data_IF_239631225753
#
_entry.id   IF_239631225753
#
_cell.length_a   1.000
_cell.length_b   1.000
_cell.length_c   1.000
_cell.angle_alpha   90.00
_cell.angle_beta   90.00
_cell.angle_gamma   90.00
#
_symmetry.space_group_name_H-M   'P 1'
#
loop_
_entity.id
_entity.type
_entity.pdbx_description
1 polymer ?
#
# COMPACT_ATOMS: atom_id res chain seq x y z
N UNK A 1 -9.24 19.27 -33.18
CA UNK A 1 -8.48 19.60 -34.97
C UNK A 1 -8.68 18.05 -35.80
N UNK A 2 -9.32 18.44 -36.90
CA UNK A 2 -9.63 17.27 -37.55
C UNK A 2 -8.55 17.16 -38.63
N UNK A 3 -8.13 15.48 -38.94
CA UNK A 3 -7.03 15.09 -39.75
C UNK A 3 -8.01 15.08 -41.31
N UNK A 4 -7.34 15.13 -42.17
CA UNK A 4 -6.90 15.04 -43.37
C UNK A 4 -8.18 14.09 -43.88
N UNK A 5 -8.51 13.23 -43.01
CA UNK A 5 -9.32 11.76 -43.18
C UNK A 5 -11.00 12.21 -42.73
N UNK A 6 -11.04 12.83 -42.45
CA UNK A 6 -12.37 13.67 -41.26
C UNK A 6 -12.48 12.86 -40.13
N UNK A 7 -11.67 11.93 -39.92
CA UNK A 7 -11.88 11.37 -38.40
C UNK A 7 -11.07 12.60 -37.36
N UNK A 8 -12.53 12.00 -36.26
CA UNK A 8 -12.32 12.95 -34.96
C UNK A 8 -11.23 12.48 -34.27
N UNK A 9 -9.85 12.84 -34.09
CA UNK A 9 -8.95 12.87 -32.52
C UNK A 9 -9.33 13.26 -31.90
N UNK A 10 -9.92 12.53 -30.46
CA UNK A 10 -9.87 13.12 -29.70
C UNK A 10 -8.67 13.28 -28.33
N UNK A 11 -7.83 14.57 -29.14
CA UNK A 11 -6.59 15.02 -28.36
C UNK A 11 -7.19 15.60 -26.85
N UNK A 12 -7.70 14.69 -25.60
CA UNK A 12 -7.54 15.04 -24.65
C UNK A 12 -6.61 14.52 -23.75
N UNK A 13 -5.92 15.64 -23.38
CA UNK A 13 -4.92 15.40 -22.33
C UNK A 13 -5.70 14.21 -21.01
N UNK A 14 -4.60 13.91 -20.79
CA UNK A 14 -4.94 12.11 -19.62
C UNK A 14 -4.92 13.10 -17.95
N UNK A 15 -5.96 14.36 -17.92
CA UNK A 15 -5.92 15.31 -16.87
C UNK A 15 -6.47 14.76 -15.47
N UNK A 16 -5.59 13.71 -15.05
CA UNK A 16 -5.88 13.17 -13.52
C UNK A 16 -5.49 14.17 -12.25
N UNK A 17 -6.46 15.48 -12.23
CA UNK A 17 -5.53 16.49 -11.13
C UNK A 17 -6.74 16.05 -10.33
N UNK A 18 -7.97 15.96 -10.43
CA UNK A 18 -9.30 16.05 -9.98
C UNK A 18 -9.05 14.53 -9.12
N UNK A 19 -8.29 13.72 -9.99
CA UNK A 19 -8.30 12.40 -8.91
C UNK A 19 -7.16 12.16 -8.08
N UNK A 20 -5.78 12.62 -8.15
CA UNK A 20 -4.79 12.89 -7.66
C UNK A 20 -4.92 14.57 -6.15
N UNK A 21 -6.27 14.58 -6.22
CA UNK A 21 -6.34 16.09 -5.42
C UNK A 21 -7.39 15.47 -4.41
N UNK A 22 -8.40 15.15 -5.02
CA UNK A 22 -9.78 14.61 -4.19
C UNK A 22 -9.96 13.46 -3.54
N UNK A 23 -9.11 12.21 -4.54
CA UNK A 23 -9.18 11.12 -4.14
C UNK A 23 -7.80 10.27 -3.68
N UNK A 24 -6.89 10.26 -4.50
CA UNK A 24 -5.70 9.61 -4.13
C UNK A 24 -5.06 10.10 -2.68
N UNK A 25 -5.20 12.01 -2.30
CA UNK A 25 -4.58 12.51 -1.57
C UNK A 25 -5.22 11.74 -0.04
N UNK A 26 -6.69 11.86 0.08
CA UNK A 26 -7.20 10.97 1.31
C UNK A 26 -7.31 9.24 1.51
N UNK A 27 -7.11 9.15 0.36
CA UNK A 27 -7.34 7.89 0.24
C UNK A 27 -5.52 6.89 0.77
N UNK A 28 -4.24 7.91 0.12
CA UNK A 28 -3.71 7.41 0.52
C UNK A 28 -3.23 7.69 2.54
N UNK A 29 -3.21 8.58 2.40
CA UNK A 29 -3.69 9.14 4.16
C UNK A 29 -4.81 8.43 5.28
N UNK A 30 -5.41 7.69 4.66
CA UNK A 30 -6.57 6.93 5.39
C UNK A 30 -5.88 5.51 5.18
N UNK A 31 -5.29 5.05 4.47
CA UNK A 31 -4.26 4.02 4.28
C UNK A 31 -3.13 3.53 5.45
N UNK A 32 -2.69 5.36 5.13
CA UNK A 32 -1.43 5.18 5.99
C UNK A 32 -1.96 4.72 7.43
N UNK A 33 -2.82 5.40 8.25
CA UNK A 33 -3.41 5.30 9.59
C UNK A 33 -3.94 3.76 9.50
N UNK A 34 -5.07 3.01 8.41
CA UNK A 34 -5.07 2.23 8.95
C UNK A 34 -4.16 1.05 8.80
N UNK A 35 -2.84 1.27 8.28
CA UNK A 35 -1.97 0.33 8.41
C UNK A 35 -0.75 0.20 9.37
N UNK A 36 -0.94 1.72 10.02
CA UNK A 36 -0.32 2.02 11.51
C UNK A 36 -1.14 1.12 12.86
N UNK A 37 -2.64 1.05 12.43
CA UNK A 37 -3.56 0.89 13.59
C UNK A 37 -3.02 -0.59 13.58
N UNK A 38 -3.15 -1.31 12.50
CA UNK A 38 -2.77 -2.60 12.07
C UNK A 38 -2.02 -3.09 12.48
N UNK A 39 -0.92 -2.15 11.87
CA UNK A 39 0.66 -2.47 12.53
C UNK A 39 0.68 -2.40 14.25
N UNK A 40 0.47 -1.46 14.65
CA UNK A 40 0.23 -1.59 16.67
C UNK A 40 -0.12 -2.52 16.70
N UNK A 41 -1.30 -3.05 16.15
CA UNK A 41 -2.33 -4.06 17.02
C UNK A 41 -1.92 -5.19 16.82
N UNK A 42 -1.26 -5.80 15.67
CA UNK A 42 -0.62 -7.09 15.31
C UNK A 42 0.78 -7.07 16.17
N UNK A 43 1.27 -6.18 16.29
CA UNK A 43 2.31 -5.87 16.92
C UNK A 43 2.27 -6.42 18.22
N UNK A 44 1.38 -5.71 19.17
CA UNK A 44 0.89 -6.35 20.73
C UNK A 44 0.03 -7.78 20.82
N UNK A 45 -0.45 -8.53 20.01
CA UNK A 45 -1.13 -9.48 20.12
C UNK A 45 -0.46 -10.70 19.08
N UNK A 46 0.86 -10.84 18.90
CA UNK A 46 0.81 -11.47 17.43
C UNK A 46 2.44 -11.66 17.72
N UNK A 47 3.12 -12.55 17.60
CA UNK A 47 4.42 -13.20 17.60
C UNK A 47 5.14 -12.87 16.28
N UNK A 48 6.56 -12.97 15.94
CA UNK A 48 7.01 -12.42 14.74
C UNK A 48 6.88 -13.11 13.80
N UNK A 49 6.46 -14.21 13.59
CA UNK A 49 6.43 -15.10 12.02
C UNK A 49 4.85 -15.10 11.97
N UNK A 50 3.83 -14.80 13.17
CA UNK A 50 2.60 -14.53 12.65
C UNK A 50 2.55 -13.08 12.48
N UNK A 51 2.79 -12.40 12.62
CA UNK A 51 3.17 -10.77 12.09
C UNK A 51 3.28 -10.67 10.84
N UNK A 52 4.22 -11.81 10.27
CA UNK A 52 5.27 -11.54 8.69
C UNK A 52 3.67 -11.95 7.96
N UNK A 53 2.86 -13.03 8.51
CA UNK A 53 2.27 -13.70 7.47
C UNK A 53 1.25 -12.99 7.28
N UNK A 54 0.64 -12.25 8.46
CA UNK A 54 -0.07 -11.02 8.21
C UNK A 54 -0.22 -9.92 7.64
N UNK A 55 0.81 -9.46 7.33
CA UNK A 55 1.41 -8.47 6.94
C UNK A 55 1.66 -8.97 5.51
N UNK A 56 2.47 -10.06 5.04
CA UNK A 56 1.73 -10.54 3.81
C UNK A 56 0.64 -10.24 3.07
N UNK A 57 -0.49 -11.14 3.78
CA UNK A 57 -1.53 -11.49 3.78
C UNK A 57 -2.62 -9.80 3.03
N UNK A 58 -2.34 -9.20 4.21
CA UNK A 58 -2.87 -8.16 3.80
C UNK A 58 -2.14 -6.94 2.78
N UNK A 59 -0.91 -7.13 2.32
CA UNK A 59 -0.26 -7.04 1.29
C UNK A 59 -1.08 -7.30 -0.09
N UNK A 60 -1.11 -8.70 -0.22
CA UNK A 60 -1.49 -9.11 -1.76
C UNK A 60 -2.94 -8.97 -1.42
N UNK A 61 -3.69 -9.27 -0.22
CA UNK A 61 -5.24 -8.25 -0.49
C UNK A 61 -5.15 -6.93 -0.74
N UNK A 62 -4.70 -6.33 -0.38
CA UNK A 62 -4.42 -4.59 -0.83
C UNK A 62 -4.30 -4.53 -2.41
N UNK A 63 -2.71 -5.19 -2.82
CA UNK A 63 -2.34 -5.59 -4.02
C UNK A 63 -3.30 -5.83 -5.28
N UNK A 64 -4.17 -7.07 -4.77
CA UNK A 64 -5.45 -7.18 -5.71
C UNK A 64 -6.92 -6.31 -5.98
N UNK A 65 -7.06 -5.74 -4.66
CA UNK A 65 -8.14 -4.68 -5.17
C UNK A 65 -7.50 -3.49 -5.51
N UNK A 66 -6.29 -3.09 -5.71
CA UNK A 66 -5.21 -1.57 -6.22
C UNK A 66 -5.74 -2.34 -7.91
N UNK A 67 -5.17 -3.60 -8.01
CA UNK A 67 -4.77 -3.70 -9.12
C UNK A 67 -6.61 -3.60 -10.57
N UNK A 68 -7.55 -4.19 -9.33
CA UNK A 68 -8.55 -4.06 -9.74
C UNK A 68 -9.78 -2.49 -10.10
N UNK A 69 -9.48 -2.06 -8.88
CA UNK A 69 -9.98 -0.37 -8.72
C UNK A 69 -9.28 1.07 -8.73
N UNK A 70 -8.13 0.79 -9.03
CA UNK A 70 -7.09 1.98 -8.63
C UNK A 70 -6.57 2.02 -9.51
N UNK A 71 -5.85 3.63 -9.80
CA UNK A 71 -4.79 3.75 -10.76
C UNK A 71 -3.02 3.24 -10.41
N UNK A 72 -2.96 2.85 -11.59
CA UNK A 72 -1.38 1.93 -11.38
C UNK A 72 -0.52 2.51 -10.94
N UNK A 73 -0.52 4.07 -10.90
CA UNK A 73 0.51 4.80 -9.90
C UNK A 73 0.33 4.90 -8.55
N UNK A 74 -0.91 5.03 -8.34
CA UNK A 74 -1.70 4.84 -7.11
C UNK A 74 -1.08 4.05 -6.12
N UNK A 75 -1.15 3.02 -6.83
CA UNK A 75 -0.92 1.08 -6.39
C UNK A 75 0.43 0.94 -5.66
N UNK A 76 1.35 1.49 -6.43
CA UNK A 76 3.10 1.22 -6.56
C UNK A 76 3.19 2.45 -4.92
N UNK A 77 2.50 4.00 -4.95
CA UNK A 77 2.69 4.86 -3.99
C UNK A 77 2.28 4.52 -2.68
N UNK A 78 0.66 3.66 -2.46
CA UNK A 78 0.26 2.76 -1.78
C UNK A 78 0.71 1.21 -1.08
N UNK A 79 1.54 0.70 -1.85
CA UNK A 79 1.88 -0.20 -1.54
C UNK A 79 3.42 -0.30 -0.94
N UNK A 80 4.03 1.45 -1.32
CA UNK A 80 5.59 1.97 -0.38
C UNK A 80 5.20 2.06 1.33
N UNK A 81 3.46 2.79 1.03
CA UNK A 81 3.19 3.57 2.33
C UNK A 81 2.98 2.42 3.04
N UNK A 82 2.32 1.42 2.67
CA UNK A 82 2.29 -0.20 3.98
C UNK A 82 3.53 -0.85 3.79
N UNK A 83 4.60 -0.65 3.54
CA UNK A 83 5.17 -1.43 3.84
C UNK A 83 6.40 -0.72 4.23
N UNK A 84 6.47 0.91 4.30
CA UNK A 84 7.25 1.51 5.37
C UNK A 84 6.46 1.82 6.51
N UNK A 85 4.96 1.21 6.98
CA UNK A 85 4.55 1.37 8.35
C UNK A 85 4.49 0.03 8.86
N UNK A 86 4.32 -0.91 7.97
CA UNK A 86 3.90 -2.33 8.36
C UNK A 86 5.23 -2.87 8.63
N UNK A 87 6.55 -2.87 7.33
CA UNK A 87 7.96 -3.40 7.89
C UNK A 87 8.89 -2.47 8.13
N UNK A 88 9.38 -1.42 7.47
CA UNK A 88 10.74 -0.38 8.27
C UNK A 88 10.37 0.24 9.47
N UNK A 89 8.75 0.46 9.53
CA UNK A 89 8.51 1.23 10.97
C UNK A 89 8.89 -0.13 12.18
N UNK A 90 8.02 -0.76 12.01
CA UNK A 90 7.68 -2.32 12.72
C UNK A 90 9.43 -3.09 12.94
N UNK A 91 10.33 -3.31 12.20
CA UNK A 91 11.25 -3.77 11.99
C UNK A 91 12.13 -3.82 13.16
N UNK A 92 12.53 -3.16 13.75
CA UNK A 92 13.04 -2.89 14.80
C UNK A 92 12.10 -3.81 16.09
N UNK A 93 10.82 -3.55 16.51
CA UNK A 93 10.32 -3.54 17.20
C UNK A 93 9.76 -5.10 17.09
N UNK A 94 9.98 -5.64 16.06
CA UNK A 94 9.61 -7.32 15.63
C UNK A 94 10.93 -8.30 15.58
N UNK A 95 11.90 -7.81 15.44
CA UNK A 95 13.19 -8.09 15.24
C UNK A 95 13.46 -8.71 17.13
N UNK A 96 13.08 -7.51 17.80
CA UNK A 96 13.15 -7.36 19.17
C UNK A 96 12.58 -8.42 20.21
N UNK A 97 11.37 -8.65 19.67
CA UNK A 97 10.55 -9.50 20.15
C UNK A 97 11.32 -10.66 21.08
N UNK A 98 11.34 -11.50 21.68
CA UNK A 98 11.32 -13.01 22.28
C UNK A 98 10.95 -14.09 21.10
N UNK A 99 10.25 -13.93 20.60
CA UNK A 99 10.01 -14.63 19.27
C UNK A 99 10.53 -14.37 17.93
N UNK A 100 11.63 -13.16 17.91
CA UNK A 100 12.23 -13.05 16.85
C UNK A 100 13.40 -13.66 16.21
N UNK A 101 13.99 -13.31 15.09
CA UNK A 101 14.94 -13.73 14.41
C UNK A 101 16.28 -14.76 15.42
N UNK A 102 16.48 -13.91 16.73
CA UNK A 102 17.66 -14.25 17.72
C UNK A 102 17.17 -15.97 18.16
N UNK A 103 15.57 -16.08 18.25
CA UNK A 103 14.94 -17.45 18.84
C UNK A 103 15.07 -18.54 17.56
N UNK A 104 14.87 -17.91 16.51
CA UNK A 104 14.65 -18.60 15.28
C UNK A 104 16.05 -19.18 14.68
N UNK A 105 16.89 -18.73 14.88
CA UNK A 105 18.38 -19.05 14.61
C UNK A 105 18.91 -19.56 15.75
N UNK A 106 18.18 -19.90 16.41
CA UNK A 106 19.30 -21.17 17.69
C UNK A 106 18.48 -22.79 18.11
#
# INVERSE_FOLDING_TARGET
>A
MRTRDGNFVWQGDRNLYVYDEDFEAAFLDRTQRESLQKATMWNSTRNCPEYLQEVQAFLDNEELNADYWLQPETKIKMLRIVENELITKMAESVAAKDSGVVYMLQ
#
